data_IF_058483877577
#
_entry.id   IF_058483877577
#
_cell.length_a   1.000
_cell.length_b   1.000
_cell.length_c   1.000
_cell.angle_alpha   90.00
_cell.angle_beta   90.00
_cell.angle_gamma   90.00
#
_symmetry.space_group_name_H-M   'P 1'
#
loop_
_entity.id
_entity.type
_entity.pdbx_description
1 polymer ?
#
# COMPACT_ATOMS: atom_id res chain seq x y z
N UNK A 1 53.58 -1.90 49.93
CA UNK A 1 52.62 -2.77 49.48
C UNK A 1 52.39 -1.76 47.81
N UNK A 2 52.45 -2.74 46.97
CA UNK A 2 52.92 -2.27 45.46
C UNK A 2 51.52 -1.86 44.37
N UNK A 3 51.68 -0.61 43.70
CA UNK A 3 50.96 -0.46 42.80
C UNK A 3 51.24 -1.06 41.39
N UNK A 4 50.37 -1.80 40.90
CA UNK A 4 50.07 -2.97 39.22
C UNK A 4 49.87 -1.78 38.15
N UNK A 5 50.71 -1.46 37.72
CA UNK A 5 50.41 -0.80 36.43
C UNK A 5 49.96 -1.68 35.19
N UNK A 6 49.29 -1.22 34.03
CA UNK A 6 48.85 -2.32 33.48
C UNK A 6 49.87 -2.14 32.02
N UNK A 7 50.19 -3.06 30.68
CA UNK A 7 51.41 -3.35 30.18
C UNK A 7 50.68 -3.47 28.84
N UNK A 8 50.96 -2.26 27.76
CA UNK A 8 50.62 -1.82 26.60
C UNK A 8 51.35 -2.52 25.70
N UNK A 9 50.35 -3.67 25.04
CA UNK A 9 51.26 -4.52 23.58
C UNK A 9 51.33 -3.87 22.48
N UNK A 10 52.38 -3.14 21.87
CA UNK A 10 52.41 -2.88 20.16
C UNK A 10 52.55 -3.96 19.77
N UNK A 11 51.17 -3.94 18.11
CA UNK A 11 51.31 -5.06 17.66
C UNK A 11 52.13 -4.18 16.63
N UNK A 12 53.04 -4.81 15.97
CA UNK A 12 53.65 -3.95 14.36
C UNK A 12 53.14 -4.74 13.36
N UNK A 13 52.97 -3.91 12.07
CA UNK A 13 53.35 -4.16 10.98
C UNK A 13 53.06 -5.87 10.42
N UNK A 14 51.87 -5.29 9.72
CA UNK A 14 52.40 -6.45 8.09
C UNK A 14 51.80 -5.68 6.87
N UNK A 15 52.48 -4.90 5.88
CA UNK A 15 52.45 -4.33 4.56
C UNK A 15 52.06 -5.29 3.91
N UNK A 16 51.25 -4.80 2.83
CA UNK A 16 50.21 -5.00 1.38
C UNK A 16 51.06 -4.45 0.21
N UNK A 17 51.97 -5.12 -0.08
CA UNK A 17 52.28 -4.23 -1.40
C UNK A 17 51.03 -3.67 -2.14
N UNK A 18 51.14 -2.39 -2.70
CA UNK A 18 50.15 -2.09 -3.84
C UNK A 18 50.56 -1.95 -5.16
N UNK A 19 50.12 -3.42 -5.88
CA UNK A 19 49.98 -4.01 -7.22
C UNK A 19 49.33 -2.41 -8.11
N UNK A 20 50.10 -1.57 -8.69
CA UNK A 20 50.20 -0.67 -9.32
C UNK A 20 49.55 -0.94 -10.91
N UNK A 21 48.71 -1.76 -11.19
CA UNK A 21 48.20 -2.16 -12.69
C UNK A 21 48.15 -0.85 -13.71
N UNK A 22 48.71 -0.37 -14.68
CA UNK A 22 49.03 0.21 -15.89
C UNK A 22 48.17 -0.12 -16.51
N UNK A 23 46.57 0.90 -16.92
CA UNK A 23 46.28 0.24 -18.33
C UNK A 23 46.74 1.47 -18.96
N UNK A 24 47.12 0.78 -20.49
CA UNK A 24 47.81 0.89 -21.08
C UNK A 24 46.33 1.53 -22.41
N UNK A 25 46.30 2.94 -22.54
CA UNK A 25 45.39 3.61 -23.37
C UNK A 25 45.48 3.10 -24.79
N UNK A 26 45.08 2.04 -25.24
CA UNK A 26 44.91 1.64 -26.75
C UNK A 26 43.83 3.06 -27.71
N UNK A 27 44.82 3.70 -28.57
CA UNK A 27 43.66 4.30 -29.06
C UNK A 27 43.47 3.72 -30.31
N UNK A 28 42.08 3.73 -30.96
CA UNK A 28 41.83 3.46 -32.07
C UNK A 28 41.35 4.88 -32.95
N UNK A 29 42.31 4.83 -34.05
CA UNK A 29 41.96 5.28 -35.36
C UNK A 29 40.81 6.09 -36.22
N UNK A 30 41.28 7.43 -36.45
CA UNK A 30 40.33 8.01 -37.23
C UNK A 30 40.12 7.83 -38.58
N UNK A 31 38.64 6.85 -39.40
CA UNK A 31 38.38 6.58 -40.26
C UNK A 31 37.37 7.66 -40.97
N UNK A 32 38.07 8.59 -41.66
CA UNK A 32 36.75 9.88 -42.41
C UNK A 32 36.59 8.95 -43.64
N UNK A 33 35.35 9.04 -43.75
CA UNK A 33 33.78 9.03 -44.71
C UNK A 33 33.47 9.73 -44.88
N UNK A 34 33.02 10.46 -46.17
CA UNK A 34 32.49 11.40 -46.94
C UNK A 34 30.98 11.50 -46.95
N UNK A 35 30.77 13.10 -46.93
CA UNK A 35 29.32 13.74 -47.61
C UNK A 35 28.14 12.69 -48.15
N UNK A 36 27.50 13.05 -47.45
CA UNK A 36 25.85 12.81 -47.97
C UNK A 36 24.88 14.43 -47.76
N UNK A 37 25.25 14.56 -48.89
CA UNK A 37 24.13 16.19 -49.37
C UNK A 37 22.36 15.70 -48.48
N UNK A 38 21.93 16.81 -47.56
CA UNK A 38 20.49 17.06 -47.46
C UNK A 38 19.32 17.24 -48.54
N UNK A 39 18.78 16.44 -48.69
CA UNK A 39 17.73 16.73 -49.84
C UNK A 39 16.42 18.03 -49.30
N UNK A 40 15.95 18.23 -50.58
CA UNK A 40 15.40 19.91 -50.02
C UNK A 40 13.63 19.34 -49.63
N UNK A 41 13.49 19.87 -48.26
CA UNK A 41 11.93 20.35 -47.99
C UNK A 41 10.98 20.78 -49.10
N UNK A 42 9.91 20.21 -49.54
CA UNK A 42 9.01 20.84 -50.68
C UNK A 42 7.47 21.06 -49.58
N UNK A 43 6.94 22.22 -49.76
CA UNK A 43 5.48 22.43 -49.59
C UNK A 43 4.42 21.32 -49.61
N UNK A 44 3.55 21.04 -48.52
CA UNK A 44 2.37 20.63 -49.21
C UNK A 44 1.57 21.47 -49.78
N UNK A 45 0.84 21.38 -50.66
CA UNK A 45 -0.04 22.42 -51.45
C UNK A 45 -1.29 22.27 -50.70
N UNK A 46 -2.03 23.95 -50.81
CA UNK A 46 -3.11 24.37 -49.96
C UNK A 46 -4.46 23.93 -51.29
N UNK A 47 -5.47 23.45 -50.73
CA UNK A 47 -6.48 23.38 -51.42
C UNK A 47 -7.84 23.72 -50.69
N UNK A 48 -8.93 24.65 -51.55
CA UNK A 48 -9.99 25.42 -50.72
C UNK A 48 -11.27 25.10 -50.55
N UNK A 49 -11.51 25.47 -49.81
CA UNK A 49 -13.38 25.46 -49.63
C UNK A 49 -14.04 24.48 -48.71
N UNK A 50 -14.92 24.78 -47.78
CA UNK A 50 -15.96 25.71 -47.66
C UNK A 50 -16.97 24.11 -48.11
N UNK A 51 -17.62 23.98 -47.23
CA UNK A 51 -19.57 24.00 -46.93
C UNK A 51 -19.70 23.19 -45.84
N UNK A 52 -20.38 23.93 -44.97
CA UNK A 52 -21.91 23.86 -44.04
C UNK A 52 -21.83 22.50 -42.86
N UNK A 53 -22.51 23.59 -42.09
CA UNK A 53 -22.74 22.25 -40.52
C UNK A 53 -23.52 21.10 -40.87
N UNK A 54 -23.78 19.99 -41.45
CA UNK A 54 -24.51 18.95 -41.28
C UNK A 54 -24.69 18.59 -39.85
N UNK A 55 -26.01 18.93 -39.70
CA UNK A 55 -26.80 17.96 -38.75
C UNK A 55 -26.55 16.32 -38.74
N UNK A 56 -26.10 16.08 -37.08
CA UNK A 56 -26.12 15.08 -37.20
C UNK A 56 -26.82 13.97 -36.71
N UNK A 57 -27.86 13.20 -37.32
CA UNK A 57 -28.66 12.38 -36.88
C UNK A 57 -27.83 11.42 -35.92
N UNK A 58 -28.53 11.00 -34.68
CA UNK A 58 -27.68 9.93 -33.79
C UNK A 58 -28.46 8.15 -34.64
N UNK A 59 -27.87 8.17 -35.47
CA UNK A 59 -27.93 6.71 -35.95
C UNK A 59 -27.32 5.60 -34.47
N UNK A 60 -28.05 5.06 -33.39
CA UNK A 60 -28.05 4.22 -33.00
C UNK A 60 -27.44 2.99 -33.21
N UNK A 61 -25.96 2.34 -33.52
CA UNK A 61 -25.35 1.82 -33.56
C UNK A 61 -25.92 -0.09 -32.66
N UNK A 62 -26.57 -0.83 -33.32
CA UNK A 62 -26.84 -2.42 -32.65
C UNK A 62 -25.78 -2.64 -31.71
N UNK A 63 -26.16 -3.95 -30.62
CA UNK A 63 -25.05 -3.90 -29.85
C UNK A 63 -24.15 -4.34 -30.50
N UNK A 64 -22.81 -4.34 -30.62
CA UNK A 64 -21.85 -5.22 -30.99
C UNK A 64 -21.65 -6.76 -29.84
N UNK A 65 -21.85 -7.68 -30.62
CA UNK A 65 -21.97 -9.04 -30.46
C UNK A 65 -20.44 -9.04 -29.94
N UNK A 66 -20.18 -8.99 -28.55
CA UNK A 66 -18.83 -9.83 -28.40
C UNK A 66 -18.34 -10.78 -28.94
N UNK A 67 -17.58 -10.99 -29.74
CA UNK A 67 -17.19 -11.98 -30.48
C UNK A 67 -16.01 -12.61 -29.41
N UNK A 68 -16.41 -13.54 -28.56
CA UNK A 68 -15.67 -15.07 -28.36
C UNK A 68 -14.30 -14.36 -27.97
N UNK A 69 -14.22 -13.92 -26.63
CA UNK A 69 -13.14 -14.18 -25.68
C UNK A 69 -12.56 -15.86 -25.56
N UNK A 70 -11.70 -16.12 -26.32
CA UNK A 70 -11.27 -17.71 -26.50
C UNK A 70 -11.02 -17.88 -25.07
N UNK A 71 -11.51 -18.65 -24.49
CA UNK A 71 -11.17 -19.44 -23.52
C UNK A 71 -10.22 -20.14 -23.36
N UNK A 72 -9.55 -19.10 -22.10
CA UNK A 72 -8.13 -19.96 -21.72
C UNK A 72 -8.25 -21.07 -21.69
N UNK A 73 -7.63 -22.11 -22.35
CA UNK A 73 -7.44 -23.33 -22.76
C UNK A 73 -6.77 -23.22 -21.22
N UNK A 74 -6.93 -23.60 -19.89
CA UNK A 74 -6.80 -23.72 -18.96
C UNK A 74 -5.77 -25.25 -18.54
N UNK A 75 -4.63 -24.93 -19.11
CA UNK A 75 -3.66 -25.96 -19.56
C UNK A 75 -3.16 -26.72 -17.63
N UNK A 76 -4.14 -26.80 -16.82
CA UNK A 76 -4.06 -27.15 -15.24
C UNK A 76 -3.57 -28.56 -15.36
N UNK A 77 -3.15 -28.32 -14.35
CA UNK A 77 -2.56 -30.06 -13.38
C UNK A 77 -3.43 -30.41 -13.29
N UNK A 78 -3.89 -31.79 -13.20
CA UNK A 78 -4.47 -32.47 -12.68
C UNK A 78 -4.84 -32.23 -11.22
N UNK A 79 -5.79 -32.05 -10.47
CA UNK A 79 -5.95 -31.67 -8.90
C UNK A 79 -4.94 -32.69 -8.44
N UNK A 80 -5.02 -33.79 -8.74
CA UNK A 80 -4.24 -34.77 -8.20
C UNK A 80 -3.06 -34.16 -7.87
N UNK A 81 -1.86 -34.00 -9.22
CA UNK A 81 -0.86 -33.38 -9.50
C UNK A 81 -0.74 -32.41 -8.75
N UNK A 82 -1.29 -31.52 -8.78
CA UNK A 82 -1.22 -30.17 -8.23
C UNK A 82 -1.17 -29.89 -6.27
N UNK A 83 -1.75 -31.07 -6.05
CA UNK A 83 -1.77 -31.98 -4.40
C UNK A 83 -0.59 -32.66 -4.23
N UNK A 84 -0.11 -33.26 -4.85
CA UNK A 84 1.27 -33.99 -4.67
C UNK A 84 2.71 -33.11 -5.15
N UNK A 85 2.40 -31.85 -6.27
CA UNK A 85 3.34 -30.88 -6.47
C UNK A 85 3.42 -29.83 -4.85
N UNK A 86 2.38 -29.49 -4.37
CA UNK A 86 2.42 -28.76 -2.89
C UNK A 86 2.94 -29.36 -2.18
N UNK A 87 2.58 -30.64 -1.52
CA UNK A 87 2.70 -31.30 -0.21
C UNK A 87 4.52 -31.41 -0.97
N UNK A 88 5.41 -32.17 -1.79
CA UNK A 88 6.22 -32.19 -2.21
C UNK A 88 7.36 -30.96 -2.07
N UNK A 89 6.99 -29.79 -2.57
CA UNK A 89 6.95 -28.79 -2.72
C UNK A 89 7.53 -27.69 -0.95
N UNK A 90 6.23 -28.31 -0.53
CA UNK A 90 6.08 -27.51 1.08
C UNK A 90 7.00 -28.24 2.03
N UNK A 91 7.40 -29.74 1.74
CA UNK A 91 8.53 -30.40 2.54
C UNK A 91 9.76 -29.77 1.82
N UNK A 92 10.10 -29.92 0.64
CA UNK A 92 11.76 -29.07 -0.23
C UNK A 92 11.84 -27.85 0.65
N UNK A 93 10.95 -27.10 0.01
CA UNK A 93 11.37 -25.54 0.75
C UNK A 93 11.38 -25.31 1.96
N UNK A 94 10.64 -25.87 3.12
CA UNK A 94 11.06 -26.18 4.70
C UNK A 94 12.57 -26.78 4.85
N UNK A 95 13.32 -27.19 4.14
CA UNK A 95 14.74 -27.45 4.65
C UNK A 95 15.64 -26.81 4.28
N UNK A 96 15.35 -25.62 3.03
CA UNK A 96 16.08 -24.42 2.99
C UNK A 96 16.02 -23.37 3.90
N UNK A 97 17.81 -23.03 3.44
CA UNK A 97 17.66 -21.66 4.71
C UNK A 97 16.56 -20.36 4.12
N UNK A 98 16.45 -19.20 4.34
CA UNK A 98 15.59 -18.13 4.07
C UNK A 98 16.06 -17.77 3.11
N UNK A 99 17.64 -16.99 2.85
CA UNK A 99 18.67 -16.92 2.14
C UNK A 99 18.56 -17.85 0.62
N UNK A 100 18.68 -18.94 1.22
CA UNK A 100 18.33 -19.86 -0.12
C UNK A 100 17.36 -19.60 -1.33
N UNK A 101 16.34 -19.12 -1.19
CA UNK A 101 14.88 -18.58 -1.43
C UNK A 101 15.74 -17.33 -2.66
N UNK A 102 15.57 -16.55 -1.37
CA UNK A 102 16.28 -14.87 -2.06
C UNK A 102 17.26 -15.27 -3.01
N UNK A 103 18.47 -16.04 -2.85
CA UNK A 103 19.66 -16.29 -3.19
C UNK A 103 19.22 -17.28 -5.33
N UNK A 104 17.85 -17.92 -5.13
CA UNK A 104 17.41 -18.44 -6.12
C UNK A 104 16.96 -17.41 -7.42
N UNK A 105 16.04 -16.55 -6.32
CA UNK A 105 15.46 -15.65 -7.14
C UNK A 105 16.61 -14.63 -7.96
N UNK A 106 17.71 -14.01 -7.66
CA UNK A 106 19.09 -13.28 -7.91
C UNK A 106 19.09 -14.36 -8.87
N UNK A 107 19.76 -15.30 -8.82
CA UNK A 107 20.28 -16.35 -9.70
C UNK A 107 19.50 -15.98 -11.01
N UNK A 108 18.16 -16.24 -10.85
CA UNK A 108 17.26 -16.51 -12.02
C UNK A 108 16.90 -15.18 -12.82
N UNK A 109 16.82 -14.26 -12.01
CA UNK A 109 16.72 -12.58 -12.44
C UNK A 109 18.52 -12.09 -12.96
N UNK A 110 19.50 -12.80 -12.87
CA UNK A 110 20.72 -12.62 -13.59
C UNK A 110 21.07 -13.43 -14.71
N UNK A 111 19.91 -14.78 -15.04
CA UNK A 111 19.96 -15.64 -16.31
C UNK A 111 18.74 -15.00 -17.07
N UNK A 112 18.05 -14.06 -16.59
CA UNK A 112 16.98 -13.35 -17.46
C UNK A 112 17.21 -12.40 -17.90
N UNK A 113 18.20 -11.96 -18.94
CA UNK A 113 18.84 -10.45 -19.31
C UNK A 113 17.98 -9.63 -19.97
N UNK A 114 16.53 -10.28 -20.95
CA UNK A 114 15.71 -9.22 -21.24
C UNK A 114 14.44 -8.57 -20.34
N UNK A 115 14.62 -9.19 -19.09
CA UNK A 115 13.41 -9.16 -17.76
C UNK A 115 12.05 -9.14 -18.06
N UNK A 116 11.89 -10.39 -19.01
CA UNK A 116 10.66 -10.69 -18.76
C UNK A 116 9.99 -11.61 -18.03
N UNK A 117 10.78 -11.54 -17.25
CA UNK A 117 10.34 -12.71 -15.92
C UNK A 117 10.17 -14.24 -16.42
N UNK A 118 10.57 -14.85 -17.47
CA UNK A 118 10.12 -15.72 -18.12
C UNK A 118 11.52 -16.21 -18.62
N UNK A 119 11.81 -17.60 -18.01
CA UNK A 119 13.13 -18.38 -18.92
C UNK A 119 12.68 -19.70 -19.41
N UNK A 120 13.72 -20.50 -19.97
CA UNK A 120 13.32 -21.29 -20.05
C UNK A 120 13.73 -22.98 -19.21
N UNK A 121 12.64 -23.84 -19.35
CA UNK A 121 12.37 -24.89 -18.36
C UNK A 121 14.32 -25.66 -18.02
N UNK A 122 14.83 -25.80 -19.06
CA UNK A 122 16.04 -26.12 -18.90
C UNK A 122 17.07 -25.16 -17.76
N UNK A 123 16.62 -23.90 -18.26
CA UNK A 123 17.79 -23.14 -17.08
C UNK A 123 16.92 -23.27 -15.81
N UNK A 124 15.07 -22.88 -15.51
CA UNK A 124 15.08 -22.95 -14.27
C UNK A 124 15.34 -24.57 -13.45
N UNK A 125 15.42 -25.37 -14.28
CA UNK A 125 15.62 -26.87 -13.62
C UNK A 125 17.21 -27.06 -13.38
N UNK A 126 18.25 -26.50 -13.94
CA UNK A 126 19.48 -26.22 -13.73
C UNK A 126 19.72 -25.46 -12.42
N UNK A 127 18.90 -24.32 -12.21
CA UNK A 127 18.92 -23.25 -11.59
C UNK A 127 18.75 -23.77 -9.79
N UNK A 128 17.29 -24.71 -9.85
CA UNK A 128 16.76 -25.53 -9.11
C UNK A 128 17.76 -26.31 -8.54
N UNK A 129 18.38 -27.27 -9.31
CA UNK A 129 19.28 -28.00 -8.49
C UNK A 129 20.79 -27.37 -7.90
N UNK A 130 20.74 -26.25 -8.61
CA UNK A 130 21.70 -25.41 -8.02
C UNK A 130 21.72 -24.90 -6.70
N UNK A 131 20.43 -24.58 -6.51
CA UNK A 131 20.48 -24.20 -5.18
C UNK A 131 19.76 -25.89 -4.10
N UNK A 132 19.95 -26.96 -4.43
CA UNK A 132 19.78 -28.36 -3.24
C UNK A 132 18.22 -28.31 -3.60
N UNK A 133 17.26 -27.61 -4.07
CA UNK A 133 15.90 -27.71 -3.83
C UNK A 133 15.44 -28.59 -5.10
N UNK A 134 15.92 -30.14 -4.14
CA UNK A 134 15.69 -31.56 -4.81
C UNK A 134 14.26 -32.24 -5.06
N UNK A 135 13.73 -31.46 -6.25
CA UNK A 135 12.68 -32.04 -6.64
C UNK A 135 12.47 -32.99 -6.96
N UNK A 136 11.64 -34.28 -7.04
CA UNK A 136 11.72 -35.09 -7.79
C UNK A 136 11.13 -34.81 -9.45
N UNK A 137 11.60 -35.51 -10.62
CA UNK A 137 11.54 -35.19 -11.82
C UNK A 137 9.89 -34.84 -12.53
N UNK A 138 9.05 -36.00 -11.58
CA UNK A 138 7.80 -35.54 -11.82
C UNK A 138 7.10 -34.38 -10.89
N UNK A 139 7.72 -33.77 -9.93
CA UNK A 139 7.87 -32.32 -9.43
C UNK A 139 8.12 -31.56 -10.38
N UNK A 140 9.30 -31.75 -10.65
CA UNK A 140 9.92 -30.65 -11.90
C UNK A 140 8.92 -30.17 -12.77
N UNK A 141 8.73 -31.80 -13.51
CA UNK A 141 7.70 -31.77 -14.71
C UNK A 141 6.33 -30.39 -14.76
N UNK A 142 6.02 -31.04 -13.29
CA UNK A 142 4.42 -30.30 -12.68
C UNK A 142 4.90 -28.90 -12.31
N UNK A 143 6.11 -28.49 -11.93
CA UNK A 143 6.50 -27.04 -11.78
C UNK A 143 6.48 -26.09 -12.98
N UNK A 144 7.28 -26.96 -14.10
CA UNK A 144 7.71 -26.05 -15.01
C UNK A 144 6.21 -26.00 -16.15
N UNK A 145 5.03 -27.13 -15.74
CA UNK A 145 4.34 -26.96 -16.31
C UNK A 145 3.09 -26.26 -15.96
N UNK A 146 2.78 -25.96 -14.69
CA UNK A 146 2.62 -25.01 -13.96
C UNK A 146 2.58 -23.73 -14.21
N UNK A 147 3.47 -23.30 -14.42
CA UNK A 147 3.71 -21.72 -14.79
C UNK A 147 4.70 -21.74 -15.83
N UNK A 148 4.38 -22.95 -16.95
CA UNK A 148 4.68 -23.01 -18.58
C UNK A 148 3.91 -22.35 -19.41
N UNK A 149 4.30 -20.93 -19.88
CA UNK A 149 3.45 -20.91 -21.03
C UNK A 149 3.52 -21.56 -22.35
N UNK A 150 2.36 -21.63 -22.86
CA UNK A 150 2.07 -22.77 -24.04
C UNK A 150 2.55 -21.62 -25.65
N UNK A 151 4.10 -21.73 -25.38
CA UNK A 151 4.53 -21.32 -26.78
C UNK A 151 4.96 -22.73 -27.37
N UNK A 152 4.74 -22.27 -28.69
CA UNK A 152 4.99 -22.72 -29.63
C UNK A 152 6.72 -23.76 -30.19
N UNK A 153 7.39 -23.52 -29.07
CA UNK A 153 8.67 -23.81 -30.10
C UNK A 153 9.84 -24.19 -28.54
N UNK A 154 9.71 -23.74 -27.80
CA UNK A 154 10.26 -24.19 -26.13
C UNK A 154 9.61 -23.72 -25.04
N UNK A 155 9.43 -24.85 -24.20
CA UNK A 155 8.72 -24.91 -23.14
C UNK A 155 9.19 -23.06 -22.40
N UNK A 156 8.31 -22.64 -21.56
CA UNK A 156 9.19 -20.87 -21.13
C UNK A 156 8.34 -21.12 -20.05
N UNK A 157 9.38 -20.82 -18.88
CA UNK A 157 8.69 -20.67 -17.37
C UNK A 157 8.45 -19.20 -16.87
N UNK A 158 6.98 -18.60 -16.74
CA UNK A 158 7.35 -17.77 -15.55
C UNK A 158 7.82 -17.69 -14.40
N UNK A 159 8.99 -17.13 -14.11
CA UNK A 159 10.26 -17.77 -12.62
C UNK A 159 9.64 -16.89 -11.62
N UNK A 160 8.84 -15.54 -11.78
CA UNK A 160 8.46 -14.34 -11.05
C UNK A 160 7.32 -15.37 -9.88
N UNK A 161 6.25 -15.74 -11.18
CA UNK A 161 5.28 -16.87 -10.83
C UNK A 161 5.97 -17.59 -9.90
N UNK A 162 6.33 -17.92 -10.32
CA UNK A 162 6.87 -20.10 -9.52
C UNK A 162 8.27 -19.32 -8.42
N UNK A 163 8.33 -18.06 -7.81
CA UNK A 163 8.99 -18.42 -7.03
C UNK A 163 8.36 -17.57 -6.16
N UNK A 164 6.94 -16.64 -6.12
CA UNK A 164 6.07 -16.51 -5.67
C UNK A 164 5.34 -17.42 -4.48
N UNK A 165 4.99 -18.75 -5.90
CA UNK A 165 4.26 -19.98 -5.14
C UNK A 165 5.43 -20.38 -4.21
N UNK A 166 6.56 -20.67 -4.26
CA UNK A 166 7.46 -21.39 -3.41
C UNK A 166 7.57 -20.49 -2.10
N UNK A 167 7.70 -19.55 -2.27
CA UNK A 167 7.79 -18.58 -0.47
C UNK A 167 6.62 -18.55 -0.34
N UNK A 168 5.48 -18.73 -0.71
CA UNK A 168 3.79 -19.08 0.14
C UNK A 168 3.83 -20.29 0.28
N UNK A 169 4.24 -21.79 -0.25
CA UNK A 169 4.44 -22.63 0.32
C UNK A 169 5.29 -22.76 1.19
N UNK A 170 6.83 -22.09 1.45
CA UNK A 170 7.62 -21.70 2.51
C UNK A 170 6.73 -21.16 3.91
N UNK A 171 5.94 -20.62 3.26
CA UNK A 171 5.05 -19.50 4.82
C UNK A 171 4.45 -20.53 5.15
N UNK A 172 3.48 -21.34 3.99
CA UNK A 172 2.19 -22.34 4.72
C UNK A 172 3.44 -23.75 5.64
N UNK A 173 4.59 -24.13 5.24
CA UNK A 173 5.26 -24.97 6.00
C UNK A 173 5.71 -24.81 7.16
N UNK A 174 5.82 -23.10 7.64
CA UNK A 174 6.31 -22.67 8.51
C UNK A 174 5.23 -22.09 9.76
N UNK A 175 4.00 -22.53 9.25
CA UNK A 175 2.90 -22.30 10.38
C UNK A 175 2.98 -23.60 10.91
N UNK A 176 2.89 -23.25 12.42
CA UNK A 176 2.80 -24.21 13.46
C UNK A 176 1.24 -24.99 12.96
N UNK A 177 1.46 -26.62 13.28
CA UNK A 177 0.02 -27.36 12.77
C UNK A 177 -0.85 -26.52 13.62
N UNK A 178 -2.19 -26.17 13.15
CA UNK A 178 -3.21 -26.24 14.08
C UNK A 178 -3.61 -26.70 15.35
N UNK A 179 -3.08 -26.24 16.38
CA UNK A 179 -3.31 -26.92 17.51
C UNK A 179 -4.45 -28.69 17.43
N UNK A 180 -3.76 -29.59 17.49
CA UNK A 180 -4.95 -30.51 17.17
C UNK A 180 -6.13 -30.35 18.52
N UNK A 181 -7.52 -29.94 18.88
CA UNK A 181 -8.19 -29.97 19.86
C UNK A 181 -8.30 -30.96 19.72
N UNK A 182 -7.83 -31.76 20.78
CA UNK A 182 -8.25 -33.64 20.87
C UNK A 182 -9.65 -32.82 21.69
N UNK A 183 -10.70 -33.03 20.20
CA UNK A 183 -11.88 -33.64 20.60
C UNK A 183 -12.03 -35.34 21.12
N UNK A 184 -11.48 -34.82 22.11
CA UNK A 184 -12.08 -36.38 23.33
C UNK A 184 -13.60 -36.00 23.11
N UNK A 185 -13.82 -37.70 22.28
CA UNK A 185 -15.29 -38.31 22.21
C UNK A 185 -15.68 -38.22 23.30
N UNK A 186 -17.03 -37.32 23.94
CA UNK A 186 -17.88 -37.05 24.78
C UNK A 186 -18.93 -37.95 23.91
N UNK A 187 -19.05 -39.63 23.98
CA UNK A 187 -20.49 -40.03 23.64
C UNK A 187 -21.15 -39.96 24.00
N UNK A 188 -22.24 -39.10 22.93
CA UNK A 188 -23.64 -39.17 23.12
C UNK A 188 -24.09 -39.21 21.34
N UNK A 189 -25.15 -40.44 21.73
CA UNK A 189 -26.08 -41.35 21.14
C UNK A 189 -26.98 -40.00 19.83
N UNK A 190 -26.81 -40.69 18.86
CA UNK A 190 -28.22 -40.49 17.62
C UNK A 190 -28.49 -39.64 17.39
N UNK A 191 -28.43 -38.69 16.21
CA UNK A 191 -28.61 -37.54 15.38
C UNK A 191 -28.07 -37.08 14.22
N UNK A 192 -28.93 -37.79 13.07
CA UNK A 192 -28.52 -37.16 11.70
C UNK A 192 -28.44 -35.80 11.54
N UNK A 193 -27.30 -35.52 11.57
CA UNK A 193 -26.86 -33.95 11.48
C UNK A 193 -25.73 -33.99 10.07
N UNK A 194 -26.30 -33.31 9.05
CA UNK A 194 -26.09 -32.47 7.84
C UNK A 194 -24.09 -32.25 7.81
N UNK A 195 -23.54 -32.62 7.04
CA UNK A 195 -21.91 -32.60 7.07
C UNK A 195 -20.96 -31.00 7.30
N UNK A 196 -21.00 -30.60 7.78
CA UNK A 196 -20.99 -29.40 8.18
C UNK A 196 -20.13 -28.75 6.94
N UNK A 197 -20.46 -27.68 6.23
CA UNK A 197 -19.38 -27.12 5.37
C UNK A 197 -18.42 -26.19 5.76
N UNK A 198 -17.05 -26.72 5.14
CA UNK A 198 -15.69 -25.87 5.62
C UNK A 198 -15.75 -24.79 5.71
N UNK A 199 -15.68 -23.44 6.50
CA UNK A 199 -15.67 -22.21 6.58
C UNK A 199 -13.87 -21.59 6.10
N UNK A 200 -14.54 -21.44 5.01
CA UNK A 200 -12.93 -20.53 4.60
C UNK A 200 -12.61 -19.71 5.25
N UNK A 201 -11.46 -20.12 6.11
CA UNK A 201 -10.95 -18.78 6.74
C UNK A 201 -9.83 -18.39 6.00
N UNK A 202 -9.87 -16.82 6.02
CA UNK A 202 -9.51 -15.98 5.52
C UNK A 202 -8.12 -15.77 5.88
N UNK A 203 -7.04 -16.68 5.30
CA UNK A 203 -5.73 -16.85 5.99
C UNK A 203 -4.43 -15.71 5.40
N UNK A 204 -5.28 -14.79 5.23
CA UNK A 204 -4.09 -13.23 4.13
C UNK A 204 -3.40 -12.54 5.63
N UNK A 205 -3.36 -12.88 6.65
CA UNK A 205 -2.93 -12.18 8.19
C UNK A 205 -1.72 -12.56 8.20
N UNK A 206 -0.51 -12.69 7.89
CA UNK A 206 0.98 -12.91 8.31
C UNK A 206 0.72 -11.31 9.26
N UNK A 207 0.51 -12.19 10.87
CA UNK A 207 0.94 -11.49 12.24
C UNK A 207 2.52 -11.54 12.25
N UNK A 208 2.69 -10.50 11.78
CA UNK A 208 4.17 -10.64 11.99
C UNK A 208 4.68 -9.44 13.29
N UNK A 209 3.36 -8.53 12.94
CA UNK A 209 3.61 -7.42 14.73
C UNK A 209 2.32 -7.61 14.77
N UNK A 210 2.22 -7.93 16.37
CA UNK A 210 1.18 -7.70 17.30
C UNK A 210 0.74 -6.56 17.78
N UNK A 211 -0.71 -6.38 17.85
CA UNK A 211 -1.04 -5.20 18.60
C UNK A 211 -0.37 -4.94 20.41
N UNK A 212 0.27 -6.02 20.67
CA UNK A 212 0.98 -5.91 21.65
C UNK A 212 2.61 -5.12 21.53
N UNK A 213 2.85 -5.95 20.47
CA UNK A 213 4.41 -5.06 20.14
C UNK A 213 4.15 -4.08 19.21
N UNK A 214 3.19 -3.68 18.68
CA UNK A 214 3.01 -2.27 18.18
C UNK A 214 2.86 -1.02 19.63
N UNK A 215 1.90 -1.64 20.62
CA UNK A 215 2.02 -0.47 21.90
C UNK A 215 2.98 -0.88 22.49
N UNK A 216 4.21 -1.78 22.39
CA UNK A 216 5.21 -1.72 22.78
C UNK A 216 6.73 -0.77 22.69
N UNK A 217 6.58 -0.91 20.98
CA UNK A 217 7.16 0.06 20.28
C UNK A 217 6.63 1.74 20.50
N UNK A 218 5.72 1.87 20.21
CA UNK A 218 5.01 2.95 20.82
C UNK A 218 5.50 3.95 22.00
N UNK A 219 5.21 2.80 22.95
CA UNK A 219 6.32 3.52 24.58
C UNK A 219 7.14 3.43 24.65
N UNK A 220 8.09 2.69 23.95
CA UNK A 220 9.86 2.74 23.53
C UNK A 220 10.31 4.15 23.10
N UNK A 221 9.26 4.54 21.59
CA UNK A 221 9.61 5.47 20.97
C UNK A 221 9.25 6.68 21.50
N UNK A 222 8.07 7.29 22.47
CA UNK A 222 7.57 8.03 23.49
C UNK A 222 8.94 8.49 24.23
N UNK A 223 8.96 7.68 24.99
CA UNK A 223 10.42 7.52 25.95
C UNK A 223 11.32 7.91 25.67
N UNK A 224 12.00 7.63 24.34
CA UNK A 224 13.01 8.47 23.76
C UNK A 224 12.73 9.77 22.42
N UNK A 225 11.74 9.89 22.38
CA UNK A 225 11.44 11.15 21.64
C UNK A 225 10.88 12.47 22.83
N UNK A 226 10.67 12.46 24.37
CA UNK A 226 10.33 13.09 24.40
C UNK A 226 10.91 14.63 25.22
N UNK A 227 12.45 14.39 24.93
CA UNK A 227 13.05 15.37 25.25
C UNK A 227 13.73 16.11 24.61
N UNK A 228 12.99 15.52 23.03
CA UNK A 228 13.98 16.36 21.69
C UNK A 228 12.66 16.54 20.82
N UNK A 229 12.27 18.43 20.49
CA UNK A 229 11.52 18.53 19.77
C UNK A 229 12.17 18.45 17.93
N UNK A 230 11.00 17.55 17.34
CA UNK A 230 11.34 16.99 15.78
C UNK A 230 10.41 17.36 14.89
N UNK A 231 11.46 18.27 14.17
CA UNK A 231 10.70 19.21 12.99
C UNK A 231 10.08 17.79 11.65
N UNK A 232 8.66 17.51 11.95
CA UNK A 232 8.17 16.84 10.96
C UNK A 232 8.06 16.82 9.65
N UNK A 233 8.18 18.25 9.17
CA UNK A 233 7.76 18.57 7.65
C UNK A 233 9.73 18.42 7.53
N UNK A 234 10.71 18.58 7.94
CA UNK A 234 11.91 18.41 7.68
C UNK A 234 12.37 16.87 7.38
N UNK A 235 11.48 16.15 8.43
CA UNK A 235 11.70 14.59 8.19
C UNK A 235 11.24 14.25 6.84
N UNK A 236 9.83 14.09 6.45
CA UNK A 236 9.19 14.50 5.34
C UNK A 236 9.91 14.51 4.43
N UNK A 237 10.22 16.04 4.21
CA UNK A 237 11.09 16.15 3.34
C UNK A 237 12.22 15.25 3.25
N UNK A 238 12.91 15.19 3.91
CA UNK A 238 14.45 14.21 4.01
C UNK A 238 14.17 13.28 3.57
N UNK A 239 13.09 12.64 3.79
CA UNK A 239 12.17 11.48 3.10
C UNK A 239 12.22 11.36 1.47
N UNK A 240 11.35 12.21 0.99
CA UNK A 240 11.54 12.41 -0.64
C UNK A 240 12.74 12.65 -1.14
N UNK A 241 13.14 13.70 -0.53
CA UNK A 241 14.65 13.61 -1.05
C UNK A 241 15.74 12.57 -1.24
N UNK A 242 15.67 11.59 -0.40
CA UNK A 242 16.03 10.13 -0.44
C UNK A 242 15.10 9.22 -1.31
N UNK A 243 14.38 9.37 -1.80
CA UNK A 243 13.34 8.64 -2.47
C UNK A 243 13.63 9.29 -4.13
N UNK A 244 14.77 8.45 -4.61
CA UNK A 244 14.54 9.10 -6.14
C UNK A 244 14.39 8.61 -7.29
N UNK A 245 13.42 7.49 -6.80
CA UNK A 245 12.79 6.97 -7.97
C UNK A 245 11.13 7.64 -7.91
N UNK A 246 11.20 8.22 -6.71
CA UNK A 246 9.34 9.03 -6.26
C UNK A 246 8.45 7.94 -6.50
N UNK A 247 8.43 7.06 -5.82
CA UNK A 247 7.57 5.63 -5.73
C UNK A 247 6.76 5.59 -4.13
N UNK A 248 7.20 6.58 -3.05
CA UNK A 248 7.23 6.77 -1.83
C UNK A 248 7.36 5.53 -1.23
N UNK A 249 8.28 5.06 -1.48
CA UNK A 249 9.44 3.70 -0.65
C UNK A 249 10.75 4.12 -0.59
N UNK A 250 10.82 4.04 0.76
CA UNK A 250 12.75 3.78 0.99
C UNK A 250 12.56 2.97 1.26
N UNK A 251 14.24 2.18 1.46
CA UNK A 251 15.45 0.98 1.68
C UNK A 251 15.34 1.17 3.42
N UNK A 252 15.13 0.31 3.94
CA UNK A 252 15.43 0.55 5.22
C UNK A 252 16.71 1.26 5.77
N UNK A 253 18.06 1.16 4.89
CA UNK A 253 18.95 2.45 5.32
C UNK A 253 19.09 3.72 4.83
N UNK A 254 17.71 4.18 3.71
CA UNK A 254 17.60 5.42 3.51
C UNK A 254 16.35 5.84 5.02
N UNK A 255 15.54 4.93 5.33
CA UNK A 255 15.28 5.40 6.21
C UNK A 255 15.94 5.48 7.72
N UNK A 256 16.92 4.87 7.64
CA UNK A 256 18.10 5.59 9.08
C UNK A 256 18.66 6.57 8.60
N UNK A 257 19.07 7.05 7.44
CA UNK A 257 19.74 7.87 7.20
C UNK A 257 18.49 9.12 7.02
N UNK A 258 17.69 9.14 6.72
CA UNK A 258 16.61 10.17 7.04
C UNK A 258 16.45 10.83 8.50
N UNK A 259 15.86 9.53 9.59
CA UNK A 259 15.97 9.78 11.05
C UNK A 259 17.47 10.21 11.60
N UNK A 260 18.37 10.00 11.01
CA UNK A 260 20.03 10.29 11.47
C UNK A 260 20.16 11.78 11.60
N UNK A 261 19.35 12.18 10.10
CA UNK A 261 19.75 13.37 9.70
C UNK A 261 18.92 14.47 10.49
N UNK A 262 17.79 13.92 10.29
CA UNK A 262 16.53 14.87 11.31
C UNK A 262 16.89 14.75 12.47
N UNK A 263 17.71 14.59 13.34
CA UNK A 263 17.77 14.36 15.02
C UNK A 263 16.91 13.09 15.49
N UNK A 264 16.63 12.02 14.92
CA UNK A 264 15.80 11.34 15.60
C UNK A 264 16.85 10.11 16.12
N UNK A 265 17.27 10.32 17.44
CA UNK A 265 18.59 9.41 17.62
C UNK A 265 17.31 8.10 18.41
N UNK A 266 16.77 7.47 17.91
CA UNK A 266 16.12 6.33 18.33
C UNK A 266 17.02 5.02 18.42
N UNK A 267 16.87 4.17 19.50
CA UNK A 267 18.09 2.99 19.95
C UNK A 267 17.45 1.86 18.55
N UNK A 268 19.00 1.34 18.24
CA UNK A 268 18.59 0.28 17.43
C UNK A 268 17.45 -0.52 17.75
N UNK A 269 17.00 -1.14 18.54
CA UNK A 269 16.25 -2.10 18.79
C UNK A 269 14.58 -1.35 18.25
N UNK A 270 14.73 -0.25 18.73
CA UNK A 270 13.27 0.62 18.40
C UNK A 270 13.12 0.63 17.02
N UNK A 271 14.20 0.98 16.22
CA UNK A 271 14.79 1.53 15.22
C UNK A 271 14.20 -0.19 14.02
N UNK A 272 14.70 -1.18 14.53
CA UNK A 272 14.48 -2.09 14.41
C UNK A 272 13.05 -3.00 14.34
N UNK A 273 12.13 -2.75 15.06
CA UNK A 273 10.72 -2.33 15.67
C UNK A 273 10.00 -1.75 14.66
N UNK A 274 10.13 -0.44 14.82
CA UNK A 274 9.71 0.68 13.67
C UNK A 274 9.83 -0.19 12.34
N UNK A 275 10.94 -0.35 11.61
CA UNK A 275 10.93 -1.06 10.04
C UNK A 275 10.09 -2.40 10.33
N UNK A 276 9.95 -3.43 11.06
CA UNK A 276 9.17 -4.56 10.92
C UNK A 276 7.58 -4.17 11.25
N UNK A 277 7.24 -3.35 12.01
CA UNK A 277 5.75 -2.73 11.95
C UNK A 277 5.51 -1.97 10.59
N UNK A 278 6.25 -1.31 9.95
CA UNK A 278 6.21 -0.44 8.54
C UNK A 278 6.36 -1.39 7.54
N UNK A 279 6.96 -2.28 7.52
CA UNK A 279 7.21 -3.60 6.85
C UNK A 279 5.95 -4.54 6.05
N UNK A 280 4.82 -3.98 5.83
CA UNK A 280 3.39 -4.48 5.91
C UNK A 280 3.78 -5.85 4.69
N UNK A 281 5.13 -5.69 4.13
CA UNK A 281 5.25 -6.59 2.72
C UNK A 281 6.22 -7.35 2.75
N UNK A 282 7.21 -7.73 3.90
CA UNK A 282 8.30 -8.20 4.11
C UNK A 282 9.49 -8.12 2.81
N UNK A 283 9.15 -6.86 1.91
CA UNK A 283 10.28 -6.77 0.99
C UNK A 283 11.28 -5.79 1.41
N UNK A 284 11.19 -5.17 2.29
CA UNK A 284 12.33 -4.27 3.39
C UNK A 284 12.02 -2.65 1.92
N UNK A 285 11.11 -3.10 2.16
CA UNK A 285 10.69 -1.58 1.27
C UNK A 285 9.56 -0.84 2.11
N UNK A 286 9.64 0.67 2.66
CA UNK A 286 8.96 1.04 3.97
C UNK A 286 8.51 2.16 2.67
N UNK A 287 6.73 2.47 2.92
CA UNK A 287 6.48 3.64 2.31
C UNK A 287 6.28 4.67 3.42
N UNK A 288 6.62 5.93 2.55
CA UNK A 288 6.85 6.90 3.71
C UNK A 288 6.17 7.36 4.79
N UNK A 289 4.71 7.88 3.95
CA UNK A 289 3.02 7.85 4.70
C UNK A 289 3.17 6.86 5.75
N UNK A 290 3.83 6.03 5.74
CA UNK A 290 3.09 4.71 7.15
C UNK A 290 3.88 4.94 8.15
N UNK A 291 5.60 5.27 7.74
CA UNK A 291 6.48 5.46 8.95
C UNK A 291 6.15 7.16 9.39
N UNK A 292 5.96 8.10 8.28
CA UNK A 292 4.98 9.21 8.67
C UNK A 292 4.15 9.26 9.87
N UNK A 293 3.13 8.36 9.71
CA UNK A 293 2.37 8.22 10.32
C UNK A 293 2.31 7.43 12.23
N UNK A 294 3.00 6.42 11.97
CA UNK A 294 3.75 6.13 13.41
C UNK A 294 4.35 7.38 14.06
N UNK A 295 4.97 7.74 13.96
CA UNK A 295 5.65 8.92 14.38
C UNK A 295 4.72 10.35 14.60
N UNK A 296 4.14 10.88 13.86
CA UNK A 296 3.36 11.68 13.64
C UNK A 296 2.00 11.53 15.13
N UNK A 297 1.59 10.10 14.89
CA UNK A 297 0.14 10.24 15.81
C UNK A 297 0.68 9.67 17.21
N UNK A 298 2.51 9.86 17.69
CA UNK A 298 3.09 9.75 19.05
C UNK A 298 2.95 11.75 19.20
N UNK A 299 3.19 12.29 18.76
CA UNK A 299 3.48 13.36 18.58
C UNK A 299 2.09 14.10 18.94
N UNK A 300 1.22 14.40 18.61
CA UNK A 300 -0.58 14.45 18.54
C UNK A 300 -0.74 14.45 20.33
N UNK A 301 -0.34 12.99 20.74
CA UNK A 301 -0.55 13.01 22.19
C UNK A 301 0.43 13.75 22.92
N UNK A 302 1.17 14.81 22.98
CA UNK A 302 1.84 15.88 23.87
C UNK A 302 1.45 16.84 23.37
N UNK A 303 -0.07 16.75 22.18
CA UNK A 303 0.01 18.48 22.62
C UNK A 303 -1.36 18.49 23.07
N UNK A 304 -2.01 17.61 23.90
CA UNK A 304 -3.60 17.94 23.56
C UNK A 304 -3.77 17.33 25.55
N UNK A 305 -2.88 17.74 26.24
CA UNK A 305 -2.79 17.56 27.88
C UNK A 305 -1.67 18.62 28.44
N UNK A 306 -1.78 20.19 28.10
CA UNK A 306 -1.81 21.38 28.67
C UNK A 306 -3.35 21.89 29.20
N UNK A 307 -3.51 20.75 30.51
CA UNK A 307 -4.77 21.81 31.56
C UNK A 307 -4.72 23.28 30.95
N UNK A 308 -5.40 24.03 30.30
CA UNK A 308 -5.49 25.16 30.57
C UNK A 308 -5.66 25.74 31.96
N UNK A 309 -4.15 26.14 32.17
CA UNK A 309 -3.65 26.80 33.79
C UNK A 309 -3.86 27.99 33.63
N UNK A 310 -5.35 27.77 34.74
CA UNK A 310 -6.06 29.13 34.56
C UNK A 310 -5.76 30.28 34.62
N UNK A 311 -6.31 31.46 33.69
CA UNK A 311 -5.80 32.55 33.80
C UNK A 311 -6.66 32.80 35.05
N UNK A 312 -5.36 33.50 36.30
CA UNK A 312 -5.87 33.03 37.56
C UNK A 312 -6.76 35.04 37.10
N UNK A 313 -7.54 35.68 36.89
CA UNK A 313 -8.04 37.03 36.26
C UNK A 313 -8.36 37.33 37.91
N UNK A 314 -7.16 37.86 38.13
CA UNK A 314 -7.37 38.73 39.36
C UNK A 314 -8.82 39.76 39.54
N UNK A 315 -9.26 39.72 40.75
CA UNK A 315 -11.16 39.47 40.50
C UNK A 315 -11.00 41.42 40.21
N UNK A 316 -11.91 41.75 39.82
CA UNK A 316 -12.57 43.35 40.16
C UNK A 316 -13.83 42.70 40.25
N UNK A 317 -14.45 43.18 41.76
CA UNK A 317 -16.19 42.70 41.73
C UNK A 317 -17.02 43.95 41.05
N UNK A 318 -18.20 43.06 40.74
CA UNK A 318 -19.47 43.54 39.46
C UNK A 318 -20.39 42.89 41.06
N UNK A 319 -20.69 44.31 41.78
CA UNK A 319 -22.09 44.13 42.42
C UNK A 319 -23.07 43.48 41.84
N UNK A 320 -24.08 42.75 42.31
CA UNK A 320 -25.30 42.32 42.03
C UNK A 320 -26.46 43.46 42.07
N UNK A 321 -26.85 43.36 41.13
CA UNK A 321 -27.95 44.71 40.95
C UNK A 321 -28.98 43.96 40.75
N UNK A 322 -29.82 44.15 42.09
CA UNK A 322 -31.28 43.40 42.37
C UNK A 322 -32.23 43.89 41.35
N UNK A 323 -32.55 43.54 40.40
CA UNK A 323 -33.41 43.74 39.42
C UNK A 323 -35.23 43.43 40.36
N UNK A 324 -36.27 44.27 39.66
CA UNK A 324 -37.74 44.30 40.50
C UNK A 324 -38.44 43.02 39.84
N UNK A 325 -39.35 42.83 41.01
CA UNK A 325 -40.11 41.60 40.63
C UNK A 325 -40.96 42.24 39.89
N UNK A 326 -41.44 41.18 38.76
CA UNK A 326 -42.38 41.99 37.37
C UNK A 326 -43.67 40.87 38.26
N UNK A 327 -45.24 41.44 37.72
CA UNK A 327 -46.28 40.53 38.19
C UNK A 327 -46.80 39.75 37.41
N UNK A 328 -46.83 38.18 37.74
CA UNK A 328 -47.33 37.72 37.42
C UNK A 328 -48.74 37.94 36.00
N UNK A 329 -48.26 36.87 34.55
CA UNK A 329 -48.99 37.03 33.48
C UNK A 329 -49.55 35.24 34.05
N UNK A 330 -51.18 35.60 34.09
CA UNK A 330 -52.49 34.72 33.70
C UNK A 330 -52.08 33.64 33.29
N UNK A 331 -52.52 32.44 33.43
CA UNK A 331 -52.79 31.15 32.85
C UNK A 331 -53.19 31.10 31.83
N UNK A 332 -52.15 30.92 30.82
CA UNK A 332 -52.65 30.71 29.14
C UNK A 332 -52.18 29.04 29.19
N UNK A 333 -53.47 28.59 28.58
CA UNK A 333 -53.69 27.25 28.24
C UNK A 333 -52.61 26.14 27.99
N UNK A 334 -52.18 25.64 28.65
CA UNK A 334 -50.45 24.30 28.27
C UNK A 334 -50.94 23.92 26.20
N UNK A 335 -50.46 24.57 25.70
CA UNK A 335 -50.41 24.10 24.30
C UNK A 335 -49.40 22.32 24.86
N UNK A 336 -49.85 21.41 24.15
CA UNK A 336 -49.50 20.03 24.31
C UNK A 336 -47.86 20.61 24.06
N UNK A 337 -47.13 19.42 24.97
CA UNK A 337 -46.00 19.53 25.16
C UNK A 337 -45.35 18.58 23.73
N UNK A 338 -44.78 19.06 22.66
CA UNK A 338 -44.53 18.51 21.79
C UNK A 338 -43.83 16.84 22.38
N UNK A 339 -44.07 16.21 21.39
CA UNK A 339 -42.85 14.68 22.14
C UNK A 339 -41.88 15.13 22.19
N UNK A 340 -41.03 14.87 23.06
CA UNK A 340 -39.61 14.67 23.13
C UNK A 340 -38.90 13.94 21.85
N UNK A 341 -38.77 14.54 21.07
CA UNK A 341 -37.58 14.16 19.62
C UNK A 341 -36.76 12.98 20.62
N UNK A 342 -36.53 11.83 19.73
CA UNK A 342 -35.74 11.19 20.40
C UNK A 342 -34.41 11.09 20.14
N UNK A 343 -33.66 11.67 20.88
CA UNK A 343 -32.37 11.52 21.24
C UNK A 343 -31.57 11.13 20.17
N UNK A 344 -31.01 12.17 18.98
CA UNK A 344 -30.27 11.86 18.11
C UNK A 344 -28.99 10.60 18.28
N UNK A 345 -29.23 9.37 17.06
CA UNK A 345 -28.24 8.56 17.38
C UNK A 345 -26.79 9.17 17.34
N UNK A 346 -26.05 8.92 18.24
CA UNK A 346 -24.53 9.56 18.32
C UNK A 346 -23.79 8.96 17.12
N UNK A 347 -23.07 10.28 16.71
CA UNK A 347 -22.30 9.51 15.29
C UNK A 347 -21.37 8.34 15.01
N UNK A 348 -21.70 7.51 14.38
CA UNK A 348 -21.12 6.41 14.32
C UNK A 348 -20.18 6.41 13.12
N UNK A 349 -18.53 6.61 13.51
CA UNK A 349 -17.65 6.65 12.18
C UNK A 349 -17.67 5.62 11.78
N UNK A 350 -17.80 4.42 12.04
CA UNK A 350 -17.39 3.09 11.67
C UNK A 350 -18.51 3.29 9.75
N UNK A 351 -20.08 3.73 10.12
CA UNK A 351 -21.25 3.76 9.71
C UNK A 351 -20.45 4.62 8.14
N UNK A 352 -20.11 5.74 8.60
CA UNK A 352 -19.30 7.15 8.09
C UNK A 352 -18.69 6.43 6.93
N UNK A 353 -17.35 5.78 7.57
CA UNK A 353 -16.45 5.26 6.42
C UNK A 353 -16.76 4.35 5.58
N UNK A 354 -17.69 3.18 5.69
CA UNK A 354 -18.08 2.43 4.84
C UNK A 354 -19.02 2.98 3.85
N UNK A 355 -19.75 3.86 4.18
CA UNK A 355 -20.77 4.97 3.27
C UNK A 355 -19.51 5.74 2.36
N UNK A 356 -18.83 5.94 2.57
CA UNK A 356 -18.25 7.23 1.99
C UNK A 356 -16.84 5.66 0.96
N UNK A 357 -16.82 4.87 1.40
CA UNK A 357 -16.06 3.57 0.44
C UNK A 357 -17.20 3.62 -0.59
N UNK A 358 -18.41 3.31 -0.27
CA UNK A 358 -19.06 3.13 -1.25
C UNK A 358 -19.37 4.34 -2.49
N UNK A 359 -19.47 5.24 -2.12
CA UNK A 359 -19.51 6.32 -2.73
C UNK A 359 -18.04 6.74 -3.77
N UNK A 360 -17.12 5.99 -2.77
CA UNK A 360 -15.41 5.79 -3.73
C UNK A 360 -15.42 5.11 -4.74
N UNK A 361 -15.91 3.87 -4.36
CA UNK A 361 -16.19 2.68 -5.12
C UNK A 361 -17.04 3.27 -6.35
N UNK A 362 -18.55 3.81 -6.38
CA UNK A 362 -19.57 4.05 -7.39
C UNK A 362 -18.36 5.04 -8.44
N UNK A 363 -17.79 6.22 -8.12
CA UNK A 363 -17.60 7.27 -9.09
C UNK A 363 -16.02 6.14 -10.07
N UNK A 364 -14.91 5.56 -8.63
CA UNK A 364 -13.95 4.69 -9.61
C UNK A 364 -15.03 4.00 -10.74
N UNK A 365 -16.19 3.14 -10.35
CA UNK A 365 -17.03 1.93 -11.35
C UNK A 365 -17.35 2.87 -12.52
N UNK A 366 -17.56 4.26 -12.14
CA UNK A 366 -18.15 5.18 -13.18
C UNK A 366 -17.05 5.33 -14.43
N UNK A 367 -16.03 5.26 -13.68
CA UNK A 367 -14.60 5.47 -15.02
C UNK A 367 -14.69 4.03 -15.76
N UNK A 368 -15.22 4.44 -16.69
CA UNK A 368 -15.25 3.03 -17.73
C UNK A 368 -13.47 3.10 -18.17
N UNK A 369 -13.06 3.77 -18.26
CA UNK A 369 -11.68 3.53 -19.01
C UNK A 369 -10.42 3.71 -18.30
N UNK A 370 -10.74 3.98 -16.56
CA UNK A 370 -9.71 3.79 -15.57
C UNK A 370 -8.44 4.82 -15.49
N UNK A 371 -9.10 5.61 -16.25
CA UNK A 371 -8.18 6.68 -16.76
C UNK A 371 -7.58 7.53 -15.32
N UNK A 372 -8.34 7.32 -14.03
CA UNK A 372 -8.78 8.25 -12.95
C UNK A 372 -9.20 9.62 -13.37
N UNK A 373 -10.01 10.11 -14.35
CA UNK A 373 -10.56 11.30 -14.52
C UNK A 373 -11.80 10.93 -15.25
N UNK A 374 -12.95 11.87 -14.70
CA UNK A 374 -13.96 12.05 -15.15
C UNK A 374 -14.42 13.02 -15.54
N UNK A 375 -15.41 13.28 -16.21
CA UNK A 375 -16.47 15.21 -16.27
C UNK A 375 -16.95 15.24 -15.55
N UNK A 376 -16.82 16.97 -15.28
CA UNK A 376 -17.36 17.02 -14.12
C UNK A 376 -19.06 17.10 -13.80
N UNK A 377 -19.38 16.81 -14.57
CA UNK A 377 -20.90 16.50 -14.94
C UNK A 377 -21.38 15.27 -14.29
N UNK A 378 -20.52 14.26 -15.11
CA UNK A 378 -20.78 12.81 -14.50
C UNK A 378 -20.42 12.58 -13.03
N UNK A 379 -19.09 13.42 -12.43
CA UNK A 379 -18.82 13.10 -11.09
C UNK A 379 -20.25 13.79 -10.05
N UNK A 380 -20.39 14.86 -10.51
CA UNK A 380 -21.28 15.33 -9.95
C UNK A 380 -22.69 14.56 -9.74
N UNK A 381 -23.31 13.59 -10.88
CA UNK A 381 -24.40 13.12 -10.93
C UNK A 381 -24.73 12.18 -10.52
N UNK A 382 -23.00 11.27 -10.50
CA UNK A 382 -22.71 9.92 -9.88
C UNK A 382 -22.87 10.27 -8.25
N UNK A 383 -22.10 11.52 -7.80
CA UNK A 383 -21.94 11.78 -6.24
C UNK A 383 -23.19 12.28 -5.42
N UNK A 384 -23.84 12.85 -6.34
CA UNK A 384 -25.27 13.38 -5.61
C UNK A 384 -26.29 12.37 -5.35
N UNK A 385 -26.30 11.04 -6.67
CA UNK A 385 -27.21 10.49 -6.46
C UNK A 385 -26.83 9.41 -5.31
N UNK A 386 -25.38 8.98 -4.76
CA UNK A 386 -25.01 8.21 -3.87
C UNK A 386 -25.36 8.91 -2.18
N UNK A 387 -24.82 10.25 -2.27
CA UNK A 387 -24.89 11.22 -1.10
C UNK A 387 -26.29 10.63 -0.60
N UNK A 388 -27.62 10.98 -2.02
CA UNK A 388 -29.01 10.44 -1.61
C UNK A 388 -28.88 9.40 -0.88
N UNK A 389 -28.89 8.51 -1.59
CA UNK A 389 -28.90 7.11 -1.29
C UNK A 389 -28.07 6.61 0.31
N UNK A 390 -27.21 7.03 0.71
CA UNK A 390 -26.90 6.56 1.71
C UNK A 390 -26.45 7.99 2.70
N UNK A 391 -27.74 8.77 2.29
CA UNK A 391 -27.80 10.12 3.36
C UNK A 391 -26.64 10.11 4.23
N UNK A 392 -25.66 10.70 3.14
CA UNK A 392 -24.26 11.40 3.49
C UNK A 392 -24.67 12.70 4.43
N UNK A 393 -25.40 13.43 4.34
CA UNK A 393 -25.59 15.01 3.98
C UNK A 393 -24.69 15.87 3.97
N UNK A 394 -23.83 15.41 2.72
CA UNK A 394 -22.91 16.98 2.55
C UNK A 394 -23.72 17.71 1.64
N UNK A 395 -23.29 18.67 2.34
CA UNK A 395 -23.83 19.85 1.68
C UNK A 395 -23.80 20.62 0.11
N UNK A 396 -24.43 20.99 -0.41
CA UNK A 396 -24.19 21.37 -2.02
C UNK A 396 -22.57 22.19 -1.78
N UNK A 397 -22.30 23.18 -1.30
CA UNK A 397 -21.23 23.96 -0.77
C UNK A 397 -20.14 23.35 -0.68
N UNK A 398 -19.88 21.97 0.48
CA UNK A 398 -18.87 21.53 0.47
C UNK A 398 -18.38 20.50 -1.18
N UNK A 399 -19.30 19.68 -2.15
CA UNK A 399 -19.72 19.02 -2.63
C UNK A 399 -19.10 20.69 -3.95
N UNK A 400 -19.66 21.36 -4.26
CA UNK A 400 -19.08 22.05 -5.39
C UNK A 400 -17.53 22.72 -4.90
N UNK A 401 -17.55 22.70 -3.81
CA UNK A 401 -15.90 23.40 -3.67
C UNK A 401 -14.99 21.98 -3.70
N UNK A 402 -15.58 20.86 -3.42
CA UNK A 402 -14.21 19.33 -3.72
C UNK A 402 -14.24 19.59 -5.02
N UNK A 403 -15.50 19.32 -6.01
CA UNK A 403 -15.68 19.52 -7.57
C UNK A 403 -14.95 20.33 -7.93
N UNK A 404 -14.93 21.81 -7.78
CA UNK A 404 -14.25 23.08 -8.63
C UNK A 404 -12.58 22.64 -8.51
N UNK A 405 -12.02 22.19 -6.88
CA UNK A 405 -10.73 22.17 -6.57
C UNK A 405 -10.10 21.17 -7.17
N UNK A 406 -10.72 20.03 -7.82
CA UNK A 406 -10.26 18.59 -8.35
C UNK A 406 -10.18 18.86 -9.60
N UNK A 407 -10.55 19.27 -10.40
CA UNK A 407 -10.83 19.93 -11.86
C UNK A 407 -8.75 20.18 -12.05
N UNK A 408 -8.63 19.22 -13.03
CA UNK A 408 -7.23 19.22 -13.48
C UNK A 408 -7.09 20.31 -14.71
N UNK A 409 -6.54 21.09 -14.36
CA UNK A 409 -6.34 22.73 -15.31
C UNK A 409 -5.87 22.07 -16.95
N UNK A 410 -5.20 20.91 -17.09
CA UNK A 410 -4.56 20.47 -18.26
C UNK A 410 -5.69 19.77 -19.02
N UNK A 411 -6.18 19.04 -18.37
CA UNK A 411 -7.62 18.02 -19.06
C UNK A 411 -8.92 18.66 -18.94
N UNK A 412 -9.33 19.98 -17.86
CA UNK A 412 -10.96 20.01 -17.79
C UNK A 412 -11.88 18.67 -17.06
N UNK A 413 -11.26 17.89 -16.52
CA UNK A 413 -11.81 16.99 -16.47
C UNK A 413 -11.37 16.84 -14.86
N UNK A 414 -11.84 15.87 -14.03
CA UNK A 414 -11.86 15.92 -12.43
C UNK A 414 -10.89 14.85 -12.11
N UNK A 415 -10.13 15.48 -11.20
CA UNK A 415 -9.07 13.75 -10.56
C UNK A 415 -9.91 13.26 -9.79
N UNK A 416 -10.78 12.14 -10.12
CA UNK A 416 -11.15 11.46 -9.38
C UNK A 416 -10.23 11.13 -7.63
N UNK A 417 -9.23 10.46 -7.72
CA UNK A 417 -8.67 10.48 -6.83
C UNK A 417 -8.51 11.75 -5.54
N UNK A 418 -7.97 12.34 -5.98
CA UNK A 418 -8.11 14.07 -5.72
C UNK A 418 -9.20 14.31 -4.97
N UNK A 419 -10.78 14.48 -5.67
CA UNK A 419 -11.58 14.72 -5.06
C UNK A 419 -12.78 13.79 -4.19
N UNK A 420 -12.37 12.14 -4.30
CA UNK A 420 -12.80 11.55 -3.00
C UNK A 420 -12.58 11.88 -1.91
N UNK A 421 -10.86 12.23 -1.82
CA UNK A 421 -10.04 12.34 -0.67
C UNK A 421 -10.35 14.16 -0.04
N UNK A 422 -10.90 14.72 -1.02
CA UNK A 422 -11.15 16.25 -0.68
C UNK A 422 -12.34 16.49 -0.14
N UNK A 423 -13.23 15.77 -0.42
CA UNK A 423 -14.62 15.36 0.05
C UNK A 423 -14.79 14.88 1.08
N UNK A 424 -13.95 13.73 1.34
CA UNK A 424 -14.10 13.35 2.62
C UNK A 424 -13.69 14.37 3.71
N UNK A 425 -12.43 15.12 3.65
CA UNK A 425 -11.75 15.96 4.06
C UNK A 425 -12.73 17.22 4.60
N UNK A 426 -13.79 17.52 3.54
CA UNK A 426 -14.43 19.06 3.74
C UNK A 426 -15.48 18.82 4.75
N UNK A 427 -16.43 17.34 4.11
CA UNK A 427 -17.21 16.72 5.08
C UNK A 427 -16.88 16.56 6.52
N UNK A 428 -15.78 16.17 6.78
CA UNK A 428 -15.56 15.46 7.94
C UNK A 428 -15.74 16.72 9.06
N UNK A 429 -15.06 17.93 8.20
CA UNK A 429 -14.66 19.53 9.22
C UNK A 429 -15.82 19.72 9.22
N UNK A 430 -17.03 19.98 8.26
CA UNK A 430 -18.36 20.33 8.33
C UNK A 430 -18.84 19.64 9.32
N UNK A 431 -18.94 18.61 9.86
CA UNK A 431 -19.37 17.61 10.81
C UNK A 431 -18.89 18.19 12.62
N UNK A 432 -17.76 18.51 12.36
CA UNK A 432 -17.15 18.88 13.57
C UNK A 432 -17.72 20.36 14.06
N UNK A 433 -17.87 21.12 12.89
CA UNK A 433 -18.51 22.60 13.26
C UNK A 433 -20.39 21.97 14.33
N UNK A 434 -20.73 21.31 13.74
CA UNK A 434 -21.64 20.96 14.57
C UNK A 434 -21.87 20.44 15.91
#
# INVERSE_FOLDING_TARGET
MNRAHPTVHSVSSSGVPLVVRQRSRGAPTLGGGPGGQPAPTGPPPGRPGDTGPRGGNFSVLPPIKDSGRKKEQDFGLSELDDISLKNEVIRKVKELPERGLQGLLINLRAQDRDRDGILSTDTVKGTLNKFQLHLTDNGLKNICKKFGEAGDRVPMVRYEEMMTYLTKSRMEALKPPPPMINQRSVGVTGGKQQPPQPRKVNLRNTVLFSDRDEGKLMADMERQLKDKPVNMADLRRTMYDLDRDRNDFLSGQQVQIALSKCGFHLTPDVKARLLLATDRTGAGLYKIETIMNYLTRRLQTQTEFLPDEGFIEDGEGIREEQLPLQPEPQAMALSPVPPMEDPEPAFDIQKWTNDYQYLAQAVYSADEDQSGFMPADEVQHVAATYNLVYNLQISESTFQSALSSSIDPNYGEVNLEYFIALLQDLHFRELQNY
#
